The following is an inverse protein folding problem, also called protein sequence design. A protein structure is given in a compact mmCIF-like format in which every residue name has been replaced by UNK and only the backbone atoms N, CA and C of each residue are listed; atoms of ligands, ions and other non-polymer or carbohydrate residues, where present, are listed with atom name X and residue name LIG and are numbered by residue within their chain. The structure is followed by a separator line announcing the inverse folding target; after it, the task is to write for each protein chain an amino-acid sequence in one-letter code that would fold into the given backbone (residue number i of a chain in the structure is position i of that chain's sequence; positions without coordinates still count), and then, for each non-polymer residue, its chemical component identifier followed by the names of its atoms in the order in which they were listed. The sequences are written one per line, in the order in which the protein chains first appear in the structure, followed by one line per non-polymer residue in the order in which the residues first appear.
data_IF_986690074078
#
_entry.id   IF_986690074078
#
_cell.length_a   1.000
_cell.length_b   1.000
_cell.length_c   1.000
_cell.angle_alpha   90.00
_cell.angle_beta   90.00
_cell.angle_gamma   90.00
#
_symmetry.space_group_name_H-M   'P 1'
#
loop_
_entity.id
_entity.type
_entity.pdbx_description
1 polymer ?
#
# COMPACT_ATOMS: atom_id res chain seq x y z
N UNK A 1 2.95 -0.92 -3.99
CA UNK A 1 4.34 -0.05 -3.28
C UNK A 1 4.38 -0.15 -1.90
N UNK A 2 5.63 -0.43 -1.66
CA UNK A 2 5.77 -0.29 -0.54
C UNK A 2 5.83 1.62 0.64
N UNK A 3 5.36 1.53 1.38
CA UNK A 3 4.77 2.48 1.94
C UNK A 3 5.89 3.68 1.80
N UNK A 4 7.16 3.40 2.03
CA UNK A 4 8.47 4.65 1.98
C UNK A 4 8.56 5.00 0.94
N UNK A 5 8.51 4.18 -0.02
CA UNK A 5 8.03 4.32 -1.77
C UNK A 5 7.10 5.37 -2.30
N UNK A 6 5.55 5.18 -1.68
CA UNK A 6 4.90 5.88 -1.67
C UNK A 6 5.32 7.15 -1.25
N UNK A 7 5.69 7.46 -0.13
CA UNK A 7 6.26 8.30 0.63
C UNK A 7 7.06 9.37 -0.20
N UNK A 8 8.28 8.73 -0.75
CA UNK A 8 9.11 9.40 -1.27
C UNK A 8 8.56 10.10 -2.59
N UNK A 9 7.67 9.14 -3.20
CA UNK A 9 7.38 9.40 -4.78
C UNK A 9 6.01 10.65 -4.72
N UNK A 10 4.87 10.69 -3.36
CA UNK A 10 4.95 12.01 -3.12
C UNK A 10 5.25 12.96 -2.85
N UNK A 11 6.40 13.18 -1.74
CA UNK A 11 7.53 14.46 -1.56
C UNK A 11 7.57 14.53 -2.69
N UNK A 12 8.63 14.22 -3.53
CA UNK A 12 8.63 14.14 -4.83
C UNK A 12 7.96 15.38 -6.09
N UNK A 13 6.92 14.39 -5.74
CA UNK A 13 5.72 15.29 -7.06
C UNK A 13 5.26 16.57 -6.10
N UNK A 14 5.98 16.75 -4.82
CA UNK A 14 5.48 18.04 -3.90
C UNK A 14 6.34 18.96 -4.57
N UNK A 15 7.46 18.96 -4.86
CA UNK A 15 8.82 19.12 -4.84
C UNK A 15 9.73 19.65 -3.67
N UNK A 16 9.32 18.78 -2.46
CA UNK A 16 10.28 18.97 -1.42
C UNK A 16 11.24 18.25 -1.66
N UNK A 17 12.44 18.78 -1.10
CA UNK A 17 13.62 18.06 -0.94
C UNK A 17 13.64 17.11 0.53
N UNK A 18 14.76 16.16 0.64
CA UNK A 18 14.38 15.46 2.22
C UNK A 18 14.52 16.21 3.35
N UNK A 19 15.30 17.51 3.10
CA UNK A 19 15.81 18.07 4.21
C UNK A 19 14.69 19.02 4.34
N UNK A 20 14.25 20.08 3.80
CA UNK A 20 12.89 20.52 3.37
C UNK A 20 11.63 20.07 4.44
N UNK A 21 11.42 18.23 4.12
CA UNK A 21 10.34 17.51 4.63
C UNK A 21 10.84 17.41 6.35
N UNK A 22 11.89 17.10 6.61
CA UNK A 22 12.69 16.91 8.24
C UNK A 22 12.34 18.40 8.89
N UNK A 23 12.45 19.69 8.11
CA UNK A 23 12.80 20.84 8.77
C UNK A 23 10.75 20.84 8.75
N UNK A 24 10.01 20.53 7.89
CA UNK A 24 8.47 20.19 8.51
C UNK A 24 8.49 19.79 9.50
N UNK A 25 8.60 18.66 9.56
CA UNK A 25 8.09 17.53 10.43
C UNK A 25 8.65 17.99 12.02
N UNK A 26 10.32 18.78 12.02
CA UNK A 26 10.50 19.33 13.09
C UNK A 26 9.51 20.32 13.81
N UNK A 27 8.84 21.49 13.19
CA UNK A 27 7.86 21.88 13.54
C UNK A 27 7.04 20.92 14.12
N UNK A 28 6.08 20.28 13.43
CA UNK A 28 5.54 19.27 13.98
C UNK A 28 6.04 17.99 15.26
N UNK A 29 6.62 19.15 16.04
CA UNK A 29 7.37 17.90 17.06
C UNK A 29 8.28 16.56 16.75
N UNK A 30 8.33 15.98 15.33
CA UNK A 30 8.86 15.13 14.98
C UNK A 30 10.18 15.26 14.60
N UNK A 31 11.50 14.86 15.45
CA UNK A 31 12.69 15.18 15.35
C UNK A 31 13.42 13.75 14.71
N UNK A 32 13.92 13.97 13.32
CA UNK A 32 14.09 13.07 12.95
C UNK A 32 15.31 13.52 12.09
N UNK A 33 16.95 12.69 11.49
CA UNK A 33 17.37 13.18 10.55
C UNK A 33 17.20 12.98 9.50
N UNK A 34 17.71 13.89 7.83
CA UNK A 34 17.54 14.21 6.33
C UNK A 34 17.89 12.08 5.90
N UNK A 35 18.63 11.63 6.26
CA UNK A 35 19.27 9.95 6.90
C UNK A 35 18.30 9.31 7.27
N UNK A 36 17.64 9.47 8.27
CA UNK A 36 16.40 8.65 8.18
C UNK A 36 15.33 8.84 7.96
N UNK A 37 14.70 10.09 6.98
CA UNK A 37 13.62 9.68 6.26
C UNK A 37 14.53 9.22 5.28
N UNK A 38 15.58 9.30 4.68
CA UNK A 38 16.06 8.49 3.63
C UNK A 38 15.62 7.34 3.88
N UNK A 39 16.30 6.56 4.86
CA UNK A 39 16.35 5.27 5.44
C UNK A 39 14.28 4.59 5.57
N UNK A 40 13.79 5.21 5.48
CA UNK A 40 12.33 5.05 5.72
C UNK A 40 11.85 5.01 4.61
N UNK A 41 12.20 6.24 3.54
CA UNK A 41 11.73 6.14 2.22
C UNK A 41 12.76 5.14 1.36
N UNK A 42 13.20 4.37 0.96
CA UNK A 42 14.02 3.55 0.58
C UNK A 42 13.54 1.83 1.41
N UNK A 43 12.85 1.83 2.59
CA UNK A 43 12.18 0.87 2.95
C UNK A 43 13.28 0.39 4.13
N UNK A 44 15.07 0.87 4.51
CA UNK A 44 15.98 0.77 5.16
C UNK A 44 15.60 0.54 6.42
N UNK A 45 14.50 1.61 7.26
CA UNK A 45 13.67 1.51 8.08
C UNK A 45 12.59 1.49 8.82
N UNK A 46 11.74 0.82 9.47
CA UNK A 46 10.23 1.08 9.89
C UNK A 46 9.59 2.89 10.09
N UNK A 47 8.76 2.82 9.72
CA UNK A 47 7.91 4.15 10.24
C UNK A 47 6.83 3.78 11.51
N UNK A 48 7.48 4.61 12.45
CA UNK A 48 6.00 4.59 13.64
C UNK A 48 4.81 4.92 12.71
N UNK A 49 3.62 4.77 13.60
CA UNK A 49 2.25 5.45 13.60
C UNK A 49 2.35 7.02 13.46
N UNK A 50 3.37 7.28 14.91
CA UNK A 50 3.19 9.00 15.25
C UNK A 50 3.97 9.32 13.88
N UNK A 51 5.12 8.87 13.45
CA UNK A 51 6.11 9.36 12.21
C UNK A 51 5.08 9.48 11.40
N UNK A 52 4.71 8.42 10.42
CA UNK A 52 4.05 8.48 9.51
C UNK A 52 2.58 9.56 9.62
N UNK A 53 2.14 9.42 10.58
CA UNK A 53 0.81 10.97 11.07
C UNK A 53 1.64 11.96 10.72
N UNK A 54 2.55 12.58 11.11
CA UNK A 54 2.49 13.77 11.08
C UNK A 54 3.57 13.91 9.67
N UNK A 55 4.42 12.65 9.02
CA UNK A 55 4.36 12.79 7.70
C UNK A 55 3.32 13.03 6.83
N UNK A 56 2.26 12.64 7.10
CA UNK A 56 1.25 12.94 5.96
C UNK A 56 0.59 14.39 6.21
N UNK A 57 0.89 14.87 7.66
CA UNK A 57 0.10 16.11 7.43
C UNK A 57 1.30 17.01 6.65
N UNK A 58 2.66 16.57 6.95
CA UNK A 58 3.91 17.73 5.75
C UNK A 58 3.93 17.88 4.64
N UNK A 59 3.30 15.96 4.44
CA UNK A 59 2.89 16.27 2.67
C UNK A 59 1.20 16.36 2.31
N UNK A 60 0.59 17.11 3.02
CA UNK A 60 -0.92 17.05 3.17
C UNK A 60 -1.67 16.25 2.64
N UNK A 61 -1.69 14.80 2.63
CA UNK A 61 -2.03 13.70 2.20
C UNK A 61 -3.19 13.37 3.27
N UNK A 62 -4.33 12.84 2.98
CA UNK A 62 -5.37 11.78 3.75
C UNK A 62 -4.09 10.68 3.41
N UNK A 63 -3.83 9.57 4.88
CA UNK A 63 -3.20 8.40 5.38
C UNK A 63 -3.62 7.29 4.64
N UNK A 64 -4.68 7.43 4.05
CA UNK A 64 -5.46 6.25 3.41
C UNK A 64 -4.38 6.20 1.99
N UNK A 65 -4.72 7.27 1.35
CA UNK A 65 -3.20 7.28 0.13
C UNK A 65 -2.74 6.31 0.26
N UNK A 66 -1.91 6.48 1.19
CA UNK A 66 -0.48 5.30 1.29
C UNK A 66 -0.96 3.75 1.29
N UNK A 67 -2.21 3.52 1.94
CA UNK A 67 -2.67 2.66 1.31
C UNK A 67 -3.65 2.01 0.70
N UNK A 68 -3.89 2.63 0.04
CA UNK A 68 -4.48 2.36 -1.61
C UNK A 68 -3.45 1.64 -2.29
N UNK A 69 -3.83 0.77 -2.78
CA UNK A 69 -2.76 0.03 -3.81
C UNK A 69 -3.44 0.32 -5.03
N UNK A 70 -2.53 0.51 -5.83
CA UNK A 70 -3.14 0.50 -7.64
C UNK A 70 -3.34 -1.03 -8.26
N UNK A 71 -4.42 -1.70 -7.03
CA UNK A 71 -5.51 -2.83 -7.38
C UNK A 71 -6.22 -1.70 -7.89
N UNK A 72 -6.97 -2.05 -8.76
CA UNK A 72 -8.30 -1.34 -9.27
C UNK A 72 -9.51 -1.69 -8.82
N UNK A 73 -10.01 -0.53 -7.70
CA UNK A 73 -10.81 -1.01 -7.05
C UNK A 73 -11.69 -2.30 -7.25
N UNK A 74 -11.41 -2.82 -5.92
CA UNK A 74 -12.17 -4.80 -6.25
C UNK A 74 -13.65 -4.48 -6.42
N UNK A 75 -14.23 -5.23 -7.46
CA UNK A 75 -15.22 -5.38 -8.17
C UNK A 75 -16.25 -5.23 -6.85
N UNK A 76 -16.27 -5.96 -6.29
CA UNK A 76 -16.97 -6.20 -5.19
C UNK A 76 -16.89 -5.11 -4.12
N UNK A 77 -15.93 -3.79 -3.85
CA UNK A 77 -15.78 -3.40 -3.42
C UNK A 77 -16.75 -1.90 -3.41
N UNK A 78 -16.72 -1.71 -5.26
CA UNK A 78 -17.50 -1.00 -5.81
C UNK A 78 -18.82 -0.86 -5.83
N UNK A 79 -19.29 -2.25 -5.93
CA UNK A 79 -21.24 -2.56 -5.74
C UNK A 79 -21.17 -2.56 -4.15
N UNK A 80 -19.97 -2.75 -3.28
CA UNK A 80 -20.58 -2.36 -1.98
C UNK A 80 -20.70 -0.37 -1.74
N UNK A 81 -19.73 0.11 -2.11
CA UNK A 81 -19.56 1.65 -2.19
C UNK A 81 -21.05 1.92 -2.84
N UNK A 82 -21.78 1.81 -3.54
CA UNK A 82 -22.77 1.84 -3.87
C UNK A 82 -23.73 1.29 -3.56
N UNK A 83 -24.16 0.60 -2.58
CA UNK A 83 -25.43 -0.01 -1.33
C UNK A 83 -26.42 -0.43 -2.65
N UNK A 84 -25.35 -1.68 -3.38
CA UNK A 84 -26.35 -2.93 -3.66
C UNK A 84 -26.41 -4.00 -2.67
N UNK A 85 -27.55 -4.51 -3.42
CA UNK A 85 -28.21 -5.78 -2.01
C UNK A 85 -27.36 -6.58 -2.05
N UNK A 86 -27.17 -7.03 -0.82
CA UNK A 86 -25.82 -8.49 -0.33
C UNK A 86 -25.49 -8.84 -1.27
N UNK A 87 -26.96 -9.60 -1.56
CA UNK A 87 -26.74 -10.81 -2.82
C UNK A 87 -26.52 -10.47 -3.80
N UNK A 88 -26.61 -9.40 -4.09
CA UNK A 88 -25.72 -8.94 -5.80
C UNK A 88 -24.23 -8.79 -5.67
N UNK A 89 -24.00 -8.13 -3.99
CA UNK A 89 -22.20 -8.17 -3.63
C UNK A 89 -21.89 -9.50 -3.72
N UNK A 90 -22.18 -10.79 -3.30
CA UNK A 90 -21.76 -11.93 -3.39
C UNK A 90 -21.91 -12.60 -5.06
N UNK A 91 -22.95 -12.40 -5.88
CA UNK A 91 -22.83 -12.33 -7.00
C UNK A 91 -21.66 -11.99 -7.54
N UNK A 92 -21.17 -10.46 -7.38
CA UNK A 92 -19.87 -10.64 -7.93
C UNK A 92 -19.04 -10.55 -7.25
N UNK A 93 -18.33 -10.98 -5.94
CA UNK A 93 -17.42 -11.63 -5.46
C UNK A 93 -16.79 -13.12 -6.15
N UNK A 94 -17.64 -14.07 -6.80
CA UNK A 94 -18.04 -15.07 -7.16
C UNK A 94 -17.73 -15.34 -8.71
N UNK A 95 -17.76 -14.03 -9.11
CA UNK A 95 -17.50 -13.96 -10.61
C UNK A 95 -16.12 -13.12 -10.47
N UNK A 96 -15.42 -12.55 -9.63
CA UNK A 96 -14.39 -12.17 -9.49
C UNK A 96 -13.65 -12.95 -9.05
N UNK A 97 -13.32 -13.93 -8.43
CA UNK A 97 -12.78 -14.68 -7.86
C UNK A 97 -12.53 -15.94 -8.91
N UNK A 98 -13.69 -16.26 -9.81
CA UNK A 98 -13.23 -17.03 -10.95
C UNK A 98 -12.39 -16.69 -12.01
N UNK A 99 -12.32 -14.84 -12.21
CA UNK A 99 -11.82 -14.30 -12.91
C UNK A 99 -10.27 -14.41 -12.86
N UNK A 100 -10.05 -13.98 -11.19
CA UNK A 100 -8.60 -14.24 -10.22
C UNK A 100 -7.92 -15.50 -11.09
N UNK A 101 -9.10 -16.63 -11.10
CA UNK A 101 -8.48 -18.04 -10.77
C UNK A 101 -7.78 -18.12 -12.22
N UNK A 102 -8.81 -17.86 -13.75
CA UNK A 102 -8.36 -18.05 -14.68
C UNK A 102 -6.63 -16.65 -14.87
N UNK A 103 -6.47 -15.80 -14.59
CA UNK A 103 -5.71 -14.96 -14.40
C UNK A 103 -4.34 -15.80 -14.02
N UNK A 104 -4.42 -16.22 -12.63
CA UNK A 104 -3.70 -17.33 -12.30
C UNK A 104 -3.76 -18.09 -12.91
N UNK A 105 -3.92 -19.14 -13.65
CA UNK A 105 -3.77 -20.11 -14.81
C UNK A 105 -2.51 -20.08 -15.94
N UNK A 106 -3.00 -18.38 -16.24
CA UNK A 106 -2.56 -17.80 -17.58
C UNK A 106 -0.90 -17.94 -16.66
N UNK A 107 -1.05 -17.35 -15.89
CA UNK A 107 0.69 -17.02 -15.08
C UNK A 107 1.09 -17.71 -15.01
N UNK A 108 0.74 -19.04 -14.46
CA UNK A 108 1.00 -20.44 -14.50
C UNK A 108 1.51 -21.11 -16.50
N UNK A 109 0.63 -20.65 -16.77
CA UNK A 109 1.03 -20.94 -18.40
C UNK A 109 2.17 -20.10 -19.07
N UNK A 110 2.11 -19.05 -18.73
CA UNK A 110 3.47 -18.27 -19.34
C UNK A 110 4.69 -18.33 -18.36
N UNK A 111 4.65 -19.50 -17.47
CA UNK A 111 5.84 -19.54 -16.47
C UNK A 111 6.35 -18.24 -15.48
N UNK A 112 5.47 -17.32 -15.20
CA UNK A 112 5.31 -15.99 -14.65
C UNK A 112 4.92 -15.98 -13.33
N UNK A 113 4.50 -17.04 -12.84
CA UNK A 113 3.75 -17.65 -11.50
C UNK A 113 5.06 -17.58 -10.50
N UNK A 114 5.20 -16.70 -9.74
CA UNK A 114 6.09 -16.95 -8.74
C UNK A 114 5.27 -17.59 -7.49
N UNK A 115 5.27 -18.89 -7.39
CA UNK A 115 4.40 -19.59 -5.96
C UNK A 115 5.14 -18.86 -4.51
N UNK A 116 4.02 -18.23 -3.88
CA UNK A 116 4.83 -17.88 -2.78
C UNK A 116 4.42 -19.55 -1.97
N UNK A 117 6.19 -20.05 -1.57
CA UNK A 117 6.51 -20.53 -0.89
C UNK A 117 5.62 -20.89 0.39
N UNK A 118 4.48 -21.18 0.78
CA UNK A 118 3.96 -21.44 1.95
C UNK A 118 4.20 -22.73 2.69
N UNK A 119 4.63 -23.13 3.32
CA UNK A 119 5.09 -24.40 3.88
C UNK A 119 3.76 -24.62 4.24
N UNK A 120 3.27 -25.86 3.79
CA UNK A 120 2.11 -26.18 4.96
C UNK A 120 2.02 -26.68 6.18
N UNK A 121 0.85 -26.24 6.82
CA UNK A 121 1.05 -26.16 8.26
C UNK A 121 1.01 -27.55 8.72
N UNK A 122 0.25 -28.44 8.18
CA UNK A 122 0.74 -29.90 8.74
C UNK A 122 1.70 -30.63 8.28
N UNK A 123 2.81 -29.92 7.53
CA UNK A 123 4.45 -30.08 7.62
C UNK A 123 4.64 -30.13 8.97
N UNK A 124 4.89 -29.06 9.75
CA UNK A 124 5.04 -28.54 11.04
C UNK A 124 4.33 -29.64 12.42
N UNK A 125 3.84 -30.65 12.05
CA UNK A 125 3.47 -31.81 13.21
C UNK A 125 3.62 -33.37 12.72
#
# INVERSE_FOLDING_TARGET
MPIGLKIKAIREARGLSQIEAVERLTEKGINMSRETLSKIENGNRTVSAVELNAICKVLNIDINILFEDEEDDDLVTLFRKKNFSEKTVEEVEKLQDMIKMFIYQKKIYNGEFKPQKRKPLWEEC
#
